data_IF_271470703464
#
_entry.id   IF_271470703464
#
_cell.length_a   1.000
_cell.length_b   1.000
_cell.length_c   1.000
_cell.angle_alpha   90.00
_cell.angle_beta   90.00
_cell.angle_gamma   90.00
#
_symmetry.space_group_name_H-M   'P 1'
#
loop_
_entity.id
_entity.type
_entity.pdbx_description
1 polymer ?
2 non-polymer ?
3 non-polymer ?
4 non-polymer ?
5 non-polymer ?
6 water ?
#
# COMPACT_ATOMS: atom_id res chain seq x y z
N UNK A 22 -16.41 -14.41 -13.57
CA UNK A 22 -17.61 -14.31 -14.41
C UNK A 22 -18.38 -15.63 -14.39
N UNK A 23 -17.66 -16.76 -14.41
CA UNK A 23 -18.26 -18.08 -14.32
C UNK A 23 -18.51 -18.45 -12.85
N UNK A 24 -19.60 -19.18 -12.61
CA UNK A 24 -19.82 -19.91 -11.37
C UNK A 24 -20.15 -19.09 -10.13
N UNK A 25 -20.21 -17.77 -10.23
CA UNK A 25 -20.54 -16.93 -9.09
C UNK A 25 -22.05 -16.72 -9.03
N UNK A 26 -22.55 -16.44 -7.82
CA UNK A 26 -23.92 -15.98 -7.72
C UNK A 26 -24.04 -14.57 -8.30
N UNK A 27 -25.30 -14.14 -8.47
CA UNK A 27 -25.56 -12.79 -8.96
C UNK A 27 -25.06 -11.74 -7.97
N UNK A 28 -25.19 -12.00 -6.68
CA UNK A 28 -24.71 -11.04 -5.68
C UNK A 28 -23.19 -10.95 -5.72
N UNK A 29 -22.52 -12.09 -5.93
CA UNK A 29 -21.05 -12.08 -6.01
C UNK A 29 -20.58 -11.33 -7.24
N UNK A 30 -21.28 -11.50 -8.37
CA UNK A 30 -20.89 -10.80 -9.60
C UNK A 30 -21.10 -9.30 -9.46
N UNK A 31 -22.22 -8.88 -8.85
CA UNK A 31 -22.44 -7.46 -8.59
C UNK A 31 -21.40 -6.89 -7.64
N UNK A 32 -20.96 -7.69 -6.67
CA UNK A 32 -19.94 -7.24 -5.73
C UNK A 32 -18.61 -6.97 -6.45
N UNK A 33 -18.16 -7.91 -7.28
CA UNK A 33 -16.92 -7.71 -8.02
C UNK A 33 -17.05 -6.50 -8.94
N UNK A 34 -18.19 -6.37 -9.60
CA UNK A 34 -18.41 -5.23 -10.49
C UNK A 34 -18.36 -3.92 -9.73
N UNK A 35 -18.99 -3.86 -8.55
CA UNK A 35 -18.93 -2.61 -7.80
C UNK A 35 -17.50 -2.26 -7.40
N UNK A 36 -16.70 -3.27 -7.03
CA UNK A 36 -15.31 -3.01 -6.63
C UNK A 36 -14.46 -2.60 -7.83
N UNK A 37 -14.63 -3.30 -8.96
CA UNK A 37 -13.88 -2.94 -10.17
C UNK A 37 -14.24 -1.54 -10.66
N UNK A 38 -15.51 -1.17 -10.54
CA UNK A 38 -15.93 0.18 -10.86
C UNK A 38 -15.24 1.20 -9.95
N UNK A 39 -15.26 0.96 -8.64
CA UNK A 39 -14.61 1.89 -7.72
C UNK A 39 -13.12 1.99 -8.01
N UNK A 40 -12.48 0.86 -8.31
CA UNK A 40 -11.05 0.86 -8.60
C UNK A 40 -10.77 1.70 -9.86
N UNK A 41 -11.52 1.45 -10.93
CA UNK A 41 -11.36 2.18 -12.19
C UNK A 41 -11.51 3.69 -12.00
N UNK A 42 -12.46 4.12 -11.17
CA UNK A 42 -12.71 5.54 -10.99
C UNK A 42 -11.69 6.23 -10.11
N UNK A 43 -10.97 5.50 -9.25
CA UNK A 43 -10.17 6.15 -8.24
C UNK A 43 -8.70 5.76 -8.25
N UNK A 44 -8.26 4.93 -9.18
CA UNK A 44 -6.86 4.52 -9.27
C UNK A 44 -6.31 5.15 -10.55
N UNK A 45 -5.50 6.19 -10.38
CA UNK A 45 -4.75 6.89 -11.43
C UNK A 45 -3.50 6.07 -11.74
N UNK A 46 -3.67 5.03 -12.57
CA UNK A 46 -2.58 4.06 -12.72
C UNK A 46 -1.38 4.66 -13.45
N UNK A 47 -1.58 5.74 -14.19
CA UNK A 47 -0.50 6.46 -14.83
C UNK A 47 0.04 7.62 -13.99
N UNK A 48 -0.57 7.90 -12.84
CA UNK A 48 -0.13 8.97 -11.94
C UNK A 48 -0.11 10.32 -12.68
N UNK A 49 -0.98 10.50 -13.68
CA UNK A 49 -0.99 11.72 -14.48
C UNK A 49 -1.30 12.95 -13.64
N UNK A 50 -2.05 12.80 -12.56
CA UNK A 50 -2.46 13.94 -11.76
C UNK A 50 -1.66 14.10 -10.47
N UNK A 51 -0.60 13.33 -10.29
CA UNK A 51 0.35 13.56 -9.19
C UNK A 51 1.33 14.62 -9.66
N UNK A 52 1.21 15.83 -9.12
CA UNK A 52 2.05 16.94 -9.55
C UNK A 52 2.32 17.83 -8.33
N UNK A 53 3.18 18.82 -8.55
CA UNK A 53 3.55 19.82 -7.53
C UNK A 53 4.14 19.20 -6.27
N UNK A 54 4.79 18.05 -6.39
CA UNK A 54 5.39 17.37 -5.24
C UNK A 54 6.78 17.92 -4.96
N UNK A 55 7.21 17.80 -3.70
CA UNK A 55 8.55 18.21 -3.33
C UNK A 55 9.57 17.17 -3.83
N UNK A 56 10.82 17.62 -4.04
CA UNK A 56 11.90 16.74 -4.47
C UNK A 56 13.11 16.93 -3.56
N UNK A 57 13.98 15.92 -3.45
CA UNK A 57 15.15 16.05 -2.58
C UNK A 57 16.05 17.19 -3.08
N UNK A 58 16.45 18.05 -2.14
CA UNK A 58 17.20 19.26 -2.47
C UNK A 58 18.43 19.06 -3.32
N UNK A 59 18.83 20.10 -4.05
CA UNK A 59 20.04 20.02 -4.87
C UNK A 59 21.11 20.94 -4.30
N UNK A 77 17.77 9.81 23.96
CA UNK A 77 18.76 10.81 23.56
C UNK A 77 19.27 10.49 22.17
N UNK A 78 20.52 10.05 22.06
CA UNK A 78 21.05 9.62 20.78
C UNK A 78 20.59 8.21 20.42
N UNK A 79 20.05 7.46 21.38
CA UNK A 79 19.53 6.12 21.07
C UNK A 79 18.38 6.19 20.08
N UNK A 80 17.51 7.19 20.23
CA UNK A 80 16.42 7.39 19.28
C UNK A 80 16.96 7.65 17.89
N UNK A 81 18.07 8.40 17.78
CA UNK A 81 18.68 8.65 16.48
C UNK A 81 19.23 7.37 15.86
N UNK A 82 19.79 6.50 16.69
CA UNK A 82 20.36 5.26 16.16
C UNK A 82 19.28 4.41 15.49
N UNK A 83 18.09 4.36 16.09
CA UNK A 83 17.02 3.56 15.52
C UNK A 83 16.43 4.23 14.28
N UNK A 84 16.30 5.56 14.31
CA UNK A 84 15.81 6.32 13.17
C UNK A 84 16.70 6.10 11.95
N UNK A 85 18.01 5.99 12.17
CA UNK A 85 18.92 5.71 11.06
C UNK A 85 18.58 4.39 10.40
N UNK A 86 18.38 3.34 11.21
CA UNK A 86 17.99 2.04 10.67
C UNK A 86 16.62 2.10 10.00
N UNK A 87 15.66 2.77 10.64
CA UNK A 87 14.30 2.90 10.10
C UNK A 87 14.30 3.45 8.67
N UNK A 88 15.10 4.48 8.43
CA UNK A 88 15.09 5.16 7.14
C UNK A 88 15.67 4.31 6.02
N UNK A 89 16.32 3.20 6.38
CA UNK A 89 16.77 2.22 5.39
C UNK A 89 15.58 1.51 4.73
N UNK A 90 14.41 1.63 5.34
CA UNK A 90 13.19 1.01 4.83
C UNK A 90 12.62 1.74 3.62
N UNK A 91 13.12 2.96 3.37
CA UNK A 91 12.59 3.78 2.29
C UNK A 91 13.60 4.07 1.18
N UNK A 92 14.80 3.52 1.25
CA UNK A 92 15.88 3.97 0.36
C UNK A 92 15.66 3.44 -1.06
N UNK A 93 15.38 4.36 -2.00
CA UNK A 93 15.24 4.06 -3.41
C UNK A 93 15.89 5.21 -4.17
N UNK A 94 16.23 4.95 -5.42
CA UNK A 94 16.57 6.00 -6.36
C UNK A 94 15.31 6.36 -7.16
N UNK A 95 15.37 7.51 -7.82
CA UNK A 95 14.17 8.12 -8.37
C UNK A 95 14.48 8.65 -9.76
N UNK A 96 13.64 8.31 -10.72
CA UNK A 96 13.74 8.83 -12.08
C UNK A 96 12.45 9.55 -12.45
N UNK A 97 12.59 10.70 -13.12
CA UNK A 97 11.48 11.50 -13.63
C UNK A 97 11.68 11.74 -15.11
N UNK A 98 10.75 11.23 -15.94
CA UNK A 98 10.78 11.43 -17.38
C UNK A 98 9.82 12.57 -17.73
N UNK A 99 10.36 13.68 -18.23
CA UNK A 99 9.52 14.77 -18.63
C UNK A 99 8.82 14.50 -19.95
N UNK A 100 7.65 15.12 -20.12
CA UNK A 100 6.89 14.96 -21.36
C UNK A 100 7.71 15.36 -22.59
N UNK A 101 8.72 16.21 -22.41
CA UNK A 101 9.60 16.62 -23.50
C UNK A 101 10.62 15.56 -23.89
N UNK A 102 10.80 14.52 -23.09
CA UNK A 102 11.86 13.54 -23.33
C UNK A 102 13.05 13.68 -22.41
N UNK A 103 13.12 14.72 -21.57
CA UNK A 103 14.22 14.82 -20.64
C UNK A 103 14.07 13.83 -19.49
N UNK A 104 15.18 13.45 -18.89
CA UNK A 104 15.22 12.56 -17.73
C UNK A 104 16.02 13.21 -16.60
N UNK A 105 15.41 13.32 -15.42
CA UNK A 105 16.13 13.57 -14.18
C UNK A 105 16.24 12.25 -13.42
N UNK A 106 17.43 11.99 -12.84
CA UNK A 106 17.67 10.84 -11.97
C UNK A 106 18.27 11.30 -10.65
N UNK A 107 17.76 10.76 -9.54
CA UNK A 107 18.29 11.03 -8.20
C UNK A 107 18.77 9.74 -7.56
N UNK A 108 20.03 9.71 -7.16
CA UNK A 108 20.59 8.62 -6.39
C UNK A 108 20.77 9.09 -4.95
N UNK A 109 20.20 8.41 -3.96
CA UNK A 109 20.24 8.93 -2.59
C UNK A 109 21.62 8.78 -1.98
N UNK A 110 21.93 9.53 -0.93
CA UNK A 110 23.26 9.43 -0.31
C UNK A 110 23.46 8.13 0.45
N UNK A 111 24.63 7.96 1.08
CA UNK A 111 24.83 6.93 2.09
C UNK A 111 24.65 7.55 3.47
N UNK A 112 24.33 6.71 4.45
CA UNK A 112 24.22 7.22 5.81
C UNK A 112 25.59 7.63 6.30
N UNK A 113 25.74 8.91 6.62
CA UNK A 113 26.98 9.46 7.17
C UNK A 113 26.72 10.12 8.52
N UNK A 114 25.69 9.65 9.24
CA UNK A 114 25.39 10.13 10.57
C UNK A 114 24.89 11.56 10.67
N UNK A 115 24.00 11.97 9.78
CA UNK A 115 23.51 13.32 9.79
C UNK A 115 22.14 13.47 9.15
N UNK A 116 21.77 14.73 8.89
CA UNK A 116 20.43 15.05 8.38
C UNK A 116 20.21 14.60 6.94
N UNK A 117 21.28 14.32 6.19
CA UNK A 117 21.15 13.91 4.79
C UNK A 117 20.28 12.68 4.62
N UNK A 118 20.02 11.93 5.69
CA UNK A 118 19.20 10.73 5.61
C UNK A 118 17.72 11.04 5.45
N UNK A 119 17.30 12.28 5.63
CA UNK A 119 15.90 12.69 5.53
C UNK A 119 15.53 13.25 4.16
N UNK A 120 16.45 13.26 3.20
CA UNK A 120 16.22 14.02 1.97
C UNK A 120 15.00 13.54 1.18
N UNK A 121 14.64 12.26 1.30
CA UNK A 121 13.54 11.74 0.50
C UNK A 121 12.20 11.83 1.21
N UNK A 122 12.17 12.20 2.49
CA UNK A 122 10.93 12.16 3.25
C UNK A 122 9.87 13.10 2.72
N UNK A 123 10.15 14.38 2.39
CA UNK A 123 9.07 15.22 1.87
C UNK A 123 8.48 14.69 0.57
N UNK A 124 9.31 14.17 -0.34
CA UNK A 124 8.75 13.61 -1.56
C UNK A 124 7.89 12.38 -1.27
N UNK A 125 8.41 11.47 -0.43
CA UNK A 125 7.65 10.28 -0.09
C UNK A 125 6.32 10.64 0.55
N UNK A 126 6.32 11.66 1.42
CA UNK A 126 5.07 12.10 2.06
C UNK A 126 4.07 12.59 1.01
N UNK A 127 4.54 13.33 0.01
CA UNK A 127 3.64 13.80 -1.02
C UNK A 127 3.07 12.64 -1.84
N UNK A 128 3.92 11.66 -2.18
CA UNK A 128 3.44 10.51 -2.96
C UNK A 128 2.42 9.71 -2.17
N UNK A 129 2.73 9.40 -0.91
CA UNK A 129 1.81 8.63 -0.09
C UNK A 129 0.50 9.38 0.08
N UNK A 130 0.58 10.69 0.29
CA UNK A 130 -0.62 11.50 0.40
C UNK A 130 -1.46 11.38 -0.86
N UNK A 131 -0.82 11.44 -2.03
CA UNK A 131 -1.56 11.29 -3.28
C UNK A 131 -2.23 9.92 -3.36
N UNK A 132 -1.49 8.86 -3.03
CA UNK A 132 -2.09 7.52 -2.99
C UNK A 132 -3.24 7.45 -1.97
N UNK A 133 -3.06 8.05 -0.79
CA UNK A 133 -4.08 7.93 0.27
C UNK A 133 -5.38 8.59 -0.15
N UNK A 134 -5.32 9.71 -0.88
CA UNK A 134 -6.54 10.33 -1.39
C UNK A 134 -7.30 9.40 -2.32
N UNK A 135 -6.57 8.73 -3.23
CA UNK A 135 -7.21 7.74 -4.09
C UNK A 135 -7.84 6.60 -3.29
N UNK A 136 -7.14 6.13 -2.24
CA UNK A 136 -7.66 5.05 -1.39
C UNK A 136 -8.95 5.51 -0.69
N UNK A 137 -8.96 6.72 -0.15
CA UNK A 137 -10.16 7.21 0.53
C UNK A 137 -11.32 7.32 -0.45
N UNK A 138 -11.03 7.78 -1.68
CA UNK A 138 -12.08 7.85 -2.70
C UNK A 138 -12.58 6.47 -3.08
N UNK A 139 -11.67 5.49 -3.15
CA UNK A 139 -12.06 4.11 -3.41
C UNK A 139 -13.13 3.66 -2.42
N UNK A 140 -12.81 3.78 -1.14
CA UNK A 140 -13.70 3.30 -0.09
C UNK A 140 -15.07 3.99 -0.16
N UNK A 141 -15.07 5.30 -0.42
CA UNK A 141 -16.32 6.06 -0.36
C UNK A 141 -17.26 5.79 -1.52
N UNK A 142 -16.75 5.22 -2.62
CA UNK A 142 -17.59 4.87 -3.76
C UNK A 142 -18.31 3.55 -3.54
N UNK A 143 -17.88 2.74 -2.58
CA UNK A 143 -18.38 1.40 -2.42
C UNK A 143 -19.62 1.44 -1.51
N UNK A 144 -20.70 0.80 -1.97
CA UNK A 144 -21.96 0.87 -1.22
C UNK A 144 -21.82 0.31 0.18
N UNK A 145 -21.18 -0.86 0.32
CA UNK A 145 -21.04 -1.49 1.63
C UNK A 145 -20.28 -0.62 2.61
N UNK A 146 -19.39 0.23 2.10
CA UNK A 146 -18.65 1.13 2.99
C UNK A 146 -19.48 2.37 3.31
N UNK A 147 -20.12 2.97 2.30
CA UNK A 147 -20.96 4.15 2.52
C UNK A 147 -22.04 3.90 3.57
N UNK A 148 -22.53 2.67 3.66
CA UNK A 148 -23.62 2.33 4.59
C UNK A 148 -23.15 2.16 6.03
N UNK A 149 -21.85 2.15 6.29
CA UNK A 149 -21.39 2.08 7.67
C UNK A 149 -21.49 3.46 8.31
N UNK A 150 -21.62 3.53 9.64
CA UNK A 150 -21.58 4.85 10.31
C UNK A 150 -20.24 5.53 10.09
N UNK A 151 -20.27 6.87 10.05
CA UNK A 151 -19.09 7.65 9.70
C UNK A 151 -17.90 7.32 10.61
N UNK A 152 -18.17 7.08 11.90
CA UNK A 152 -17.06 6.79 12.81
C UNK A 152 -16.36 5.49 12.44
N UNK A 153 -17.12 4.51 11.95
CA UNK A 153 -16.52 3.24 11.57
C UNK A 153 -15.81 3.34 10.23
N UNK A 154 -16.34 4.14 9.31
CA UNK A 154 -15.60 4.46 8.09
C UNK A 154 -14.23 5.04 8.41
N UNK A 155 -14.19 6.02 9.30
CA UNK A 155 -12.93 6.66 9.65
C UNK A 155 -11.98 5.65 10.30
N UNK A 156 -12.49 4.83 11.21
CA UNK A 156 -11.65 3.85 11.87
C UNK A 156 -11.12 2.82 10.89
N UNK A 157 -11.96 2.38 9.95
CA UNK A 157 -11.52 1.39 8.96
C UNK A 157 -10.44 1.96 8.04
N UNK A 158 -10.62 3.20 7.56
CA UNK A 158 -9.61 3.85 6.73
C UNK A 158 -8.30 4.07 7.49
N UNK A 159 -8.37 4.55 8.74
CA UNK A 159 -7.15 4.69 9.53
C UNK A 159 -6.44 3.36 9.69
N UNK A 160 -7.21 2.27 9.79
CA UNK A 160 -6.59 0.97 9.98
C UNK A 160 -5.96 0.40 8.72
N UNK A 161 -6.51 0.72 7.55
CA UNK A 161 -6.21 -0.03 6.33
C UNK A 161 -5.53 0.78 5.23
N UNK A 162 -5.46 2.11 5.36
CA UNK A 162 -4.98 2.95 4.26
C UNK A 162 -3.62 2.51 3.77
N UNK A 163 -2.68 2.28 4.69
CA UNK A 163 -1.35 1.80 4.32
C UNK A 163 -1.43 0.50 3.54
N UNK A 164 -2.30 -0.43 3.96
CA UNK A 164 -2.37 -1.73 3.32
C UNK A 164 -2.90 -1.62 1.89
N UNK A 165 -3.97 -0.84 1.70
CA UNK A 165 -4.50 -0.67 0.35
C UNK A 165 -3.49 0.04 -0.55
N UNK A 166 -2.75 0.98 0.00
CA UNK A 166 -1.70 1.67 -0.78
C UNK A 166 -0.67 0.68 -1.29
N UNK A 167 -0.18 -0.20 -0.42
CA UNK A 167 0.81 -1.19 -0.83
C UNK A 167 0.24 -2.15 -1.88
N UNK A 168 -1.05 -2.51 -1.75
CA UNK A 168 -1.65 -3.40 -2.74
C UNK A 168 -1.72 -2.72 -4.10
N UNK A 169 -2.08 -1.43 -4.13
CA UNK A 169 -2.06 -0.70 -5.40
C UNK A 169 -0.63 -0.57 -5.94
N UNK A 170 0.34 -0.25 -5.08
CA UNK A 170 1.73 -0.18 -5.54
C UNK A 170 2.20 -1.52 -6.10
N UNK A 171 1.71 -2.65 -5.57
CA UNK A 171 2.16 -3.93 -6.11
C UNK A 171 1.78 -4.09 -7.58
N UNK A 172 0.65 -3.53 -8.00
CA UNK A 172 0.25 -3.68 -9.39
C UNK A 172 1.11 -2.87 -10.34
N UNK A 173 1.88 -1.88 -9.87
CA UNK A 173 2.83 -1.20 -10.73
C UNK A 173 4.27 -1.61 -10.43
N UNK A 174 4.46 -2.64 -9.62
CA UNK A 174 5.80 -3.10 -9.31
C UNK A 174 6.28 -4.01 -10.44
N UNK A 175 7.51 -3.77 -10.89
CA UNK A 175 8.14 -4.60 -11.93
C UNK A 175 9.18 -5.42 -11.18
N UNK A 176 8.87 -6.71 -11.00
CA UNK A 176 9.74 -7.58 -10.22
C UNK A 176 11.03 -7.95 -10.96
N UNK A 177 11.06 -7.78 -12.28
CA UNK A 177 12.28 -8.02 -13.05
C UNK A 177 13.33 -6.93 -12.84
N UNK A 178 12.91 -5.66 -12.77
CA UNK A 178 13.86 -4.56 -12.58
C UNK A 178 13.87 -3.99 -11.17
N UNK A 179 13.11 -4.58 -10.23
CA UNK A 179 13.01 -4.03 -8.90
C UNK A 179 12.54 -2.58 -8.87
N UNK A 180 11.49 -2.25 -9.63
CA UNK A 180 11.10 -0.85 -9.82
C UNK A 180 9.59 -0.66 -9.71
N UNK A 181 9.15 0.32 -8.94
CA UNK A 181 7.74 0.72 -8.99
C UNK A 181 7.60 1.77 -10.10
N UNK A 182 6.83 1.42 -11.13
CA UNK A 182 6.70 2.24 -12.34
C UNK A 182 5.45 3.09 -12.20
N UNK A 183 5.63 4.32 -11.74
CA UNK A 183 4.50 5.19 -11.46
C UNK A 183 4.37 6.24 -12.56
N UNK A 184 4.07 5.75 -13.76
CA UNK A 184 3.88 6.63 -14.89
C UNK A 184 5.19 7.26 -15.32
N UNK A 185 5.27 8.59 -15.23
CA UNK A 185 6.50 9.29 -15.55
C UNK A 185 7.55 9.21 -14.46
N UNK A 186 7.20 8.67 -13.29
CA UNK A 186 8.09 8.50 -12.16
C UNK A 186 8.42 7.01 -11.99
N UNK A 187 9.68 6.71 -11.69
CA UNK A 187 10.14 5.36 -11.40
C UNK A 187 10.92 5.35 -10.09
N UNK A 188 10.65 4.38 -9.22
CA UNK A 188 11.36 4.24 -7.95
C UNK A 188 12.06 2.89 -7.98
N UNK A 189 13.40 2.90 -7.99
CA UNK A 189 14.18 1.70 -8.24
C UNK A 189 14.95 1.27 -7.00
N UNK A 190 14.95 -0.02 -6.75
CA UNK A 190 15.74 -0.59 -5.67
C UNK A 190 17.21 -0.57 -6.09
N UNK A 191 18.09 -0.22 -5.16
CA UNK A 191 19.52 -0.21 -5.44
C UNK A 191 20.13 -1.56 -5.11
N UNK A 192 20.86 -2.13 -6.07
CA UNK A 192 21.54 -3.41 -5.86
C UNK A 192 22.50 -3.30 -4.70
N UNK A 193 22.33 -4.17 -3.71
CA UNK A 193 23.20 -4.18 -2.53
C UNK A 193 24.54 -4.85 -2.87
N UNK A 195 25.61 -8.53 -1.22
CA UNK A 195 24.19 -8.54 -0.91
C UNK A 195 23.39 -9.35 -1.91
N UNK A 196 22.82 -8.68 -2.91
CA UNK A 196 22.12 -9.35 -3.98
C UNK A 196 20.62 -9.46 -3.71
N UNK A 197 19.96 -10.16 -4.65
CA UNK A 197 18.50 -10.24 -4.63
C UNK A 197 18.00 -10.88 -3.33
N UNK A 198 18.54 -12.05 -2.97
CA UNK A 198 18.08 -12.72 -1.77
C UNK A 198 18.33 -11.90 -0.52
N UNK A 199 19.43 -11.12 -0.49
CA UNK A 199 19.66 -10.27 0.67
C UNK A 199 18.70 -9.09 0.72
N UNK A 200 18.12 -8.69 -0.41
CA UNK A 200 17.09 -7.65 -0.41
C UNK A 200 15.77 -8.18 0.07
N UNK A 201 15.41 -9.41 -0.30
CA UNK A 201 14.15 -10.04 0.10
C UNK A 201 14.08 -10.37 1.59
N UNK A 202 15.15 -10.14 2.36
CA UNK A 202 15.04 -10.27 3.80
C UNK A 202 14.19 -9.15 4.39
N UNK A 203 14.19 -7.98 3.77
CA UNK A 203 13.35 -6.89 4.22
C UNK A 203 11.88 -7.27 4.00
N UNK A 204 11.08 -7.41 5.05
CA UNK A 204 9.72 -7.94 4.88
C UNK A 204 8.85 -7.24 3.83
N UNK A 205 8.94 -5.91 3.72
CA UNK A 205 8.19 -5.17 2.70
C UNK A 205 8.53 -5.64 1.28
N UNK A 206 9.82 -5.88 1.02
CA UNK A 206 10.22 -6.31 -0.32
C UNK A 206 9.85 -7.76 -0.60
N UNK A 207 10.02 -8.64 0.38
CA UNK A 207 9.54 -10.00 0.21
C UNK A 207 8.05 -10.03 -0.09
N UNK A 208 7.28 -9.20 0.62
CA UNK A 208 5.85 -9.10 0.32
C UNK A 208 5.63 -8.74 -1.15
N UNK A 209 6.27 -7.66 -1.62
CA UNK A 209 6.02 -7.21 -2.99
C UNK A 209 6.44 -8.25 -4.00
N UNK A 210 7.59 -8.91 -3.79
CA UNK A 210 8.03 -9.91 -4.75
C UNK A 210 7.14 -11.15 -4.71
N UNK A 211 6.83 -11.65 -3.50
CA UNK A 211 5.98 -12.84 -3.39
C UNK A 211 4.59 -12.59 -3.96
N UNK A 212 3.98 -11.43 -3.66
CA UNK A 212 2.65 -11.16 -4.20
C UNK A 212 2.66 -11.04 -5.73
N UNK A 213 3.68 -10.38 -6.28
CA UNK A 213 3.76 -10.26 -7.74
C UNK A 213 3.88 -11.63 -8.41
N UNK A 214 4.57 -12.57 -7.76
CA UNK A 214 4.73 -13.91 -8.28
C UNK A 214 3.41 -14.66 -8.41
N UNK A 215 2.37 -14.26 -7.67
CA UNK A 215 1.10 -14.96 -7.79
C UNK A 215 0.38 -14.64 -9.08
N UNK A 216 0.82 -13.60 -9.80
CA UNK A 216 0.19 -13.18 -11.06
C UNK A 216 -1.31 -12.99 -10.91
N UNK A 217 -1.71 -12.11 -10.00
CA UNK A 217 -3.14 -11.95 -9.71
C UNK A 217 -3.83 -11.18 -10.84
N UNK A 218 -5.13 -11.45 -11.00
CA UNK A 218 -6.01 -10.64 -11.82
C UNK A 218 -6.37 -9.33 -11.12
N UNK A 219 -6.83 -8.35 -11.90
CA UNK A 219 -7.30 -7.10 -11.31
C UNK A 219 -8.40 -7.36 -10.29
N UNK A 220 -9.31 -8.30 -10.61
CA UNK A 220 -10.42 -8.63 -9.72
C UNK A 220 -9.91 -9.17 -8.39
N UNK A 221 -8.83 -9.96 -8.41
CA UNK A 221 -8.28 -10.50 -7.18
C UNK A 221 -7.59 -9.42 -6.34
N UNK A 222 -6.85 -8.50 -6.99
CA UNK A 222 -6.32 -7.36 -6.22
C UNK A 222 -7.44 -6.58 -5.55
N UNK A 223 -8.54 -6.31 -6.27
CA UNK A 223 -9.52 -5.40 -5.66
C UNK A 223 -10.30 -6.11 -4.56
N UNK A 224 -10.49 -7.43 -4.65
CA UNK A 224 -11.06 -8.15 -3.52
C UNK A 224 -10.10 -8.18 -2.33
N UNK A 225 -8.79 -8.26 -2.60
CA UNK A 225 -7.84 -8.14 -1.50
C UNK A 225 -7.97 -6.81 -0.80
N UNK A 226 -8.13 -5.73 -1.58
CA UNK A 226 -8.33 -4.40 -0.99
C UNK A 226 -9.59 -4.37 -0.11
N UNK A 227 -10.68 -4.98 -0.58
CA UNK A 227 -11.92 -4.98 0.21
C UNK A 227 -11.75 -5.79 1.50
N UNK A 228 -11.08 -6.93 1.42
CA UNK A 228 -10.88 -7.75 2.61
C UNK A 228 -10.07 -6.99 3.65
N UNK A 229 -9.02 -6.30 3.21
CA UNK A 229 -8.23 -5.49 4.13
C UNK A 229 -9.03 -4.31 4.67
N UNK A 230 -9.80 -3.65 3.79
CA UNK A 230 -10.57 -2.49 4.22
C UNK A 230 -11.60 -2.84 5.29
N UNK A 231 -12.35 -3.92 5.07
CA UNK A 231 -13.40 -4.35 6.00
C UNK A 231 -12.86 -5.33 7.06
N UNK A 232 -11.81 -4.93 7.77
CA UNK A 232 -11.26 -5.78 8.81
C UNK A 232 -11.90 -5.39 10.13
N UNK A 233 -12.65 -6.29 10.78
CA UNK A 233 -13.43 -5.87 11.96
C UNK A 233 -12.60 -5.52 13.18
N UNK A 234 -11.34 -5.96 13.23
CA UNK A 234 -10.51 -5.76 14.41
C UNK A 234 -9.58 -4.56 14.28
N UNK A 235 -10.00 -3.57 13.62
CA UNK A 235 -9.16 -2.39 13.67
C UNK A 235 -9.49 -1.57 14.91
N UNK A 236 -8.50 -0.86 15.47
CA UNK A 236 -8.77 -0.01 16.63
C UNK A 236 -9.96 0.90 16.40
N UNK A 237 -10.91 0.87 17.33
CA UNK A 237 -11.99 1.82 17.33
C UNK A 237 -13.24 1.42 16.57
N UNK A 238 -13.28 0.22 16.02
CA UNK A 238 -14.47 -0.18 15.28
C UNK A 238 -15.58 -0.50 16.28
N UNK A 239 -16.79 -0.04 15.96
CA UNK A 239 -17.96 -0.31 16.79
C UNK A 239 -18.84 -1.41 16.23
N UNK A 240 -19.15 -1.37 14.93
CA UNK A 240 -19.98 -2.39 14.31
C UNK A 240 -19.15 -3.61 13.91
N UNK A 241 -18.55 -4.26 14.92
CA UNK A 241 -17.71 -5.42 14.68
C UNK A 241 -18.43 -6.47 13.85
N UNK A 242 -19.68 -6.75 14.22
CA UNK A 242 -20.40 -7.87 13.61
C UNK A 242 -20.74 -7.57 12.16
N UNK A 243 -21.20 -6.35 11.87
CA UNK A 243 -21.51 -5.99 10.49
C UNK A 243 -20.25 -6.06 9.63
N UNK A 244 -19.15 -5.49 10.11
CA UNK A 244 -17.92 -5.48 9.32
C UNK A 244 -17.41 -6.89 9.11
N UNK A 245 -17.48 -7.72 10.14
CA UNK A 245 -17.03 -9.10 10.02
C UNK A 245 -17.83 -9.86 8.98
N UNK A 246 -19.14 -9.64 8.92
CA UNK A 246 -19.96 -10.35 7.94
C UNK A 246 -19.66 -9.85 6.53
N UNK A 247 -19.42 -8.55 6.38
CA UNK A 247 -19.04 -8.03 5.07
C UNK A 247 -17.70 -8.63 4.62
N UNK A 248 -16.72 -8.66 5.52
CA UNK A 248 -15.41 -9.19 5.14
C UNK A 248 -15.52 -10.64 4.72
N UNK A 249 -16.27 -11.43 5.49
CA UNK A 249 -16.44 -12.84 5.14
C UNK A 249 -17.08 -12.99 3.76
N UNK A 250 -18.01 -12.11 3.43
CA UNK A 250 -18.61 -12.19 2.09
C UNK A 250 -17.60 -11.87 1.01
N UNK A 251 -16.76 -10.85 1.22
CA UNK A 251 -15.69 -10.56 0.26
C UNK A 251 -14.73 -11.75 0.13
N UNK A 252 -14.43 -12.42 1.25
CA UNK A 252 -13.52 -13.58 1.19
C UNK A 252 -14.16 -14.74 0.42
N UNK A 253 -15.44 -15.01 0.67
CA UNK A 253 -16.11 -16.09 -0.06
C UNK A 253 -16.15 -15.80 -1.56
N UNK A 254 -16.44 -14.55 -1.92
CA UNK A 254 -16.44 -14.19 -3.34
C UNK A 254 -15.07 -14.45 -3.96
N UNK A 255 -14.00 -14.10 -3.23
CA UNK A 255 -12.66 -14.32 -3.78
C UNK A 255 -12.39 -15.81 -3.93
N UNK A 256 -12.72 -16.59 -2.90
CA UNK A 256 -12.53 -18.04 -2.97
C UNK A 256 -13.28 -18.62 -4.17
N UNK A 257 -14.53 -18.20 -4.38
CA UNK A 257 -15.31 -18.72 -5.50
C UNK A 257 -14.79 -18.21 -6.84
N UNK A 258 -14.42 -16.92 -6.92
CA UNK A 258 -13.83 -16.42 -8.16
C UNK A 258 -12.63 -17.27 -8.58
N UNK A 259 -11.76 -17.59 -7.62
CA UNK A 259 -10.56 -18.37 -7.93
C UNK A 259 -10.95 -19.78 -8.40
N UNK A 260 -11.94 -20.40 -7.73
CA UNK A 260 -12.32 -21.76 -8.10
C UNK A 260 -12.88 -21.81 -9.52
N UNK A 261 -13.71 -20.82 -9.87
CA UNK A 261 -14.37 -20.83 -11.16
C UNK A 261 -13.48 -20.38 -12.31
N UNK A 262 -12.41 -19.63 -12.06
CA UNK A 262 -11.63 -19.07 -13.15
C UNK A 262 -10.17 -19.51 -13.20
N UNK A 263 -9.72 -20.38 -12.28
CA UNK A 263 -8.30 -20.73 -12.18
C UNK A 263 -8.12 -22.22 -11.86
N UNK A 264 -8.27 -23.08 -12.87
CA UNK A 264 -8.17 -24.54 -12.63
C UNK A 264 -6.75 -25.10 -12.59
N UNK A 265 -5.72 -24.31 -12.89
CA UNK A 265 -4.40 -24.87 -13.15
C UNK A 265 -3.72 -25.32 -11.86
N UNK A 266 -2.93 -26.40 -11.93
CA UNK A 266 -2.22 -26.87 -10.72
C UNK A 266 -1.35 -25.80 -10.08
N UNK A 267 -0.91 -24.79 -10.84
CA UNK A 267 -0.11 -23.72 -10.25
C UNK A 267 -0.92 -22.87 -9.30
N UNK A 268 -2.25 -22.89 -9.44
CA UNK A 268 -3.12 -22.07 -8.62
C UNK A 268 -3.79 -22.86 -7.49
N UNK A 269 -3.34 -24.09 -7.26
CA UNK A 269 -3.83 -24.78 -6.07
C UNK A 269 -3.45 -23.99 -4.84
N UNK A 270 -4.38 -23.87 -3.91
CA UNK A 270 -4.21 -23.16 -2.66
C UNK A 270 -4.02 -21.64 -2.86
N UNK A 271 -4.33 -21.12 -4.05
CA UNK A 271 -4.14 -19.68 -4.28
C UNK A 271 -4.94 -18.84 -3.29
N UNK A 272 -6.19 -19.22 -3.01
CA UNK A 272 -6.97 -18.46 -2.06
C UNK A 272 -6.27 -18.39 -0.70
N UNK A 273 -5.71 -19.53 -0.25
CA UNK A 273 -5.08 -19.54 1.07
C UNK A 273 -3.75 -18.80 1.05
N UNK A 274 -3.05 -18.85 -0.09
CA UNK A 274 -1.84 -18.03 -0.24
C UNK A 274 -2.17 -16.54 -0.10
N UNK A 275 -3.24 -16.10 -0.74
CA UNK A 275 -3.61 -14.69 -0.70
C UNK A 275 -3.96 -14.26 0.71
N UNK A 276 -4.72 -15.08 1.43
CA UNK A 276 -5.10 -14.71 2.78
C UNK A 276 -3.86 -14.65 3.68
N UNK A 277 -2.90 -15.55 3.47
CA UNK A 277 -1.66 -15.47 4.25
C UNK A 277 -0.88 -14.19 3.94
N UNK A 278 -0.88 -13.76 2.67
CA UNK A 278 -0.26 -12.48 2.33
C UNK A 278 -0.94 -11.33 3.04
N UNK A 279 -2.27 -11.38 3.14
CA UNK A 279 -3.01 -10.30 3.80
C UNK A 279 -2.66 -10.23 5.29
N UNK A 280 -2.50 -11.39 5.94
CA UNK A 280 -2.10 -11.39 7.33
C UNK A 280 -0.70 -10.83 7.48
N UNK A 281 0.20 -11.18 6.57
CA UNK A 281 1.55 -10.64 6.61
C UNK A 281 1.55 -9.14 6.34
N UNK A 282 0.66 -8.69 5.45
CA UNK A 282 0.58 -7.26 5.17
C UNK A 282 0.16 -6.49 6.42
N UNK A 283 -0.71 -7.09 7.23
CA UNK A 283 -1.13 -6.48 8.47
C UNK A 283 0.04 -6.30 9.44
N UNK A 284 0.95 -7.28 9.48
CA UNK A 284 2.12 -7.18 10.35
C UNK A 284 3.10 -6.13 9.85
N UNK A 285 3.30 -6.04 8.53
CA UNK A 285 4.16 -5.03 7.95
C UNK A 285 3.62 -3.64 8.27
N UNK A 286 2.29 -3.49 8.22
CA UNK A 286 1.64 -2.22 8.54
C UNK A 286 1.96 -1.75 9.95
N UNK A 287 1.93 -2.66 10.92
CA UNK A 287 2.29 -2.30 12.29
C UNK A 287 3.77 -1.95 12.41
N UNK A 288 4.65 -2.72 11.77
CA UNK A 288 6.08 -2.41 11.82
C UNK A 288 6.36 -1.07 11.16
N UNK A 289 5.81 -0.86 9.97
CA UNK A 289 6.10 0.36 9.22
C UNK A 289 5.43 1.57 9.85
N UNK A 290 4.28 1.37 10.52
CA UNK A 290 3.66 2.48 11.24
C UNK A 290 4.54 2.93 12.41
N UNK A 291 5.17 1.99 13.11
CA UNK A 291 6.05 2.42 14.21
C UNK A 291 7.30 3.11 13.68
N UNK A 292 7.81 2.70 12.51
CA UNK A 292 8.90 3.45 11.89
C UNK A 292 8.49 4.89 11.62
N UNK A 293 7.33 5.07 10.98
CA UNK A 293 6.85 6.42 10.70
C UNK A 293 6.79 7.24 11.98
N UNK A 294 6.30 6.65 13.07
CA UNK A 294 6.12 7.42 14.29
C UNK A 294 7.47 7.79 14.92
N UNK A 295 8.43 6.87 14.91
CA UNK A 295 9.76 7.21 15.43
C UNK A 295 10.41 8.29 14.59
N UNK A 296 10.39 8.15 13.26
CA UNK A 296 10.98 9.19 12.42
C UNK A 296 10.25 10.52 12.63
N UNK A 297 8.92 10.49 12.66
CA UNK A 297 8.15 11.71 12.89
C UNK A 297 8.57 12.38 14.18
N UNK A 298 8.88 11.59 15.20
CA UNK A 298 9.26 12.16 16.49
C UNK A 298 10.57 12.94 16.40
N UNK A 299 11.52 12.44 15.62
CA UNK A 299 12.81 13.11 15.47
C UNK A 299 12.80 14.20 14.40
N UNK A 300 12.00 14.02 13.34
CA UNK A 300 12.08 14.88 12.16
C UNK A 300 10.71 14.92 11.48
N UNK A 301 9.87 15.90 11.83
CA UNK A 301 8.50 15.94 11.30
C UNK A 301 8.46 15.98 9.78
N UNK A 302 7.57 15.16 9.21
CA UNK A 302 7.42 15.12 7.76
C UNK A 302 6.01 14.72 7.33
N UNK A 303 5.20 14.16 8.24
CA UNK A 303 3.88 13.69 7.84
C UNK A 303 2.99 14.86 7.42
N UNK A 304 2.35 14.74 6.25
CA UNK A 304 1.40 15.75 5.82
C UNK A 304 0.18 15.72 6.75
N UNK A 305 -0.70 16.71 6.64
CA UNK A 305 -1.93 16.68 7.46
C UNK A 305 -2.79 15.44 7.25
N UNK A 306 -2.96 14.99 6.01
CA UNK A 306 -3.71 13.75 5.77
C UNK A 306 -3.01 12.55 6.40
N UNK A 307 -1.69 12.46 6.26
CA UNK A 307 -0.98 11.36 6.93
C UNK A 307 -1.15 11.45 8.43
N UNK A 308 -1.08 12.66 8.99
CA UNK A 308 -1.26 12.81 10.43
C UNK A 308 -2.63 12.30 10.86
N UNK A 309 -3.66 12.64 10.07
CA UNK A 309 -5.02 12.19 10.39
C UNK A 309 -5.11 10.66 10.32
N UNK A 310 -4.57 10.07 9.25
CA UNK A 310 -4.65 8.62 9.07
C UNK A 310 -3.86 7.87 10.13
N UNK A 311 -2.76 8.43 10.62
CA UNK A 311 -1.89 7.71 11.53
C UNK A 311 -2.02 8.17 12.97
N UNK A 312 -3.00 9.01 13.29
CA UNK A 312 -3.26 9.35 14.67
C UNK A 312 -2.33 10.40 15.25
N UNK A 313 -1.95 11.39 14.47
CA UNK A 313 -1.10 12.50 14.92
C UNK A 313 -2.02 13.70 15.13
N UNK A 314 -2.21 14.10 16.40
CA UNK A 314 -3.23 15.09 16.75
C UNK A 314 -2.83 16.52 16.39
N UNK A 315 -1.53 16.81 16.23
CA UNK A 315 -1.07 18.17 16.07
C UNK A 315 -0.68 18.87 17.36
N UNK A 316 -0.79 18.20 18.51
CA UNK A 316 -0.43 18.76 19.81
C UNK A 316 0.67 17.90 20.44
N UNK A 317 1.66 18.55 21.04
CA UNK A 317 2.78 17.84 21.64
C UNK A 317 2.62 17.69 23.15
X LIG B 1 -11.41 10.32 7.03
X LIG B 1 -9.95 10.14 6.68
X LIG B 1 -9.34 11.51 6.48
X LIG B 1 -9.43 9.49 7.82
X LIG C 1 1.30 12.21 17.73
X LIG C 1 0.72 10.95 18.04
X LIG C 1 0.61 13.35 18.48
X LIG C 1 -0.70 12.91 18.80
X LIG C 1 0.55 14.60 17.59
X LIG C 1 1.17 15.71 18.18
X LIG D 1 -8.10 -11.02 -17.19
X LIG D 1 -9.31 -11.47 -17.79
X LIG D 1 -8.37 -10.55 -15.78
X LIG D 1 -9.70 -10.89 -15.45
X LIG D 1 -8.09 -9.07 -15.54
X LIG D 1 -6.88 -8.97 -14.81
X LIG E 1 -3.44 -6.97 -13.19
X LIG E 1 -3.53 -8.31 -12.76
X LIG E 1 -2.13 -6.41 -12.67
X LIG E 1 -1.07 -7.13 -13.29
X LIG E 1 -2.09 -4.91 -12.96
X LIG E 1 -0.77 -4.54 -13.33
X LIG F 1 -14.35 10.32 5.58
X LIG F 1 -15.34 11.12 4.95
X LIG F 1 -14.90 8.97 5.98
X LIG F 1 -15.64 8.42 4.90
X LIG G 1 -8.51 8.39 -11.69
X LIG G 1 -8.42 9.79 -11.53
X LIG G 1 -8.17 8.03 -13.11
X LIG G 1 -9.34 7.60 -13.78
X LIG H 1 5.01 3.74 -0.31
X LIG H 1 6.27 3.04 1.65
X LIG H 1 9.96 1.07 0.20
X LIG H 1 10.73 0.06 -0.61
X LIG H 1 11.87 -0.60 0.14
X LIG H 1 14.36 -0.85 0.04
X LIG H 1 6.83 1.42 -1.57
X LIG H 1 8.73 5.70 7.22
X LIG H 1 7.39 5.74 6.53
X LIG H 1 6.39 4.84 6.88
X LIG H 1 5.14 4.85 6.26
X LIG H 1 4.11 3.91 6.82
X LIG H 1 4.92 5.79 5.22
X LIG H 1 4.56 4.72 1.88
X LIG H 1 4.30 4.62 0.50
X LIG H 1 5.98 2.95 0.29
X LIG H 1 5.56 3.92 2.47
X LIG H 1 7.60 1.54 0.86
X LIG H 1 8.65 0.50 0.71
X LIG H 1 13.19 0.11 -0.04
X LIG H 1 15.52 -0.35 0.85
X LIG H 1 7.18 2.41 -2.66
X LIG H 1 6.37 2.51 -3.79
X LIG H 1 6.59 3.51 -4.72
X LIG H 1 7.62 4.41 -4.55
X LIG H 1 8.42 4.32 -3.44
X LIG H 1 8.20 3.32 -2.50
X LIG H 1 5.92 6.73 4.86
X LIG H 1 5.73 7.83 3.86
X LIG H 1 7.15 6.65 5.53
X LIG H 1 3.83 5.69 2.68
X LIG H 1 7.29 2.14 1.98
X LIG H 1 16.05 -1.42 1.72
X LIG H 1 6.86 1.97 -0.20
X LIG H 1 2.78 7.07 4.47
X LIG H 1 2.67 4.61 4.52
X LIG H 1 3.41 5.80 4.27
#
# INVERSE_FOLDING_TARGET
MKKGHHHHHHGSERTGTQPLGVQGLTEEQRMMIRELMDAQMKTFDTTFSHFKNFRLPGVLSSGCELPESLQAPSREEAAKWSQVRKDLCSLKVSLQLRGEDGSVWNYKPPADSGGKEIFSLLPHMADMSTYMFKGIISFAKVISYFRDLPIEDQISLLKGAAFELCQLRFNTVFNAETGTWECGRLSYCLEDTAGGFQQLLLEPMLKFHYMLKKLQLHEEEYVLMQAISLFSPDRPGVLQHRVVDQLQEQFAITLKSYIECNRPQPAHRFLFLKIMAMLTELRSINAQHTQRLLRIQDIHPFATPLMQELFGITGSLVPR
IPA C1 C2 C3 O2
GOL C1 O1 C2 O2 C3 O3
GOL C1 O1 C2 O2 C3 O3
GOL C1 O1 C2 O2 C3 O3
EDO C1 O1 C2 O2
EDO C1 O1 C2 O2
Y7Q C13 C15 C20 C21 C22 C24 C28 C01 C02 C03 C04 C05 C06 C11 C12 C14 C16 C18 C19 C23 C25 C29 C30 C31 C32 C33 C34 C35 C36 C37 N10 N17 N26 N27 O08 O09 S07
#
